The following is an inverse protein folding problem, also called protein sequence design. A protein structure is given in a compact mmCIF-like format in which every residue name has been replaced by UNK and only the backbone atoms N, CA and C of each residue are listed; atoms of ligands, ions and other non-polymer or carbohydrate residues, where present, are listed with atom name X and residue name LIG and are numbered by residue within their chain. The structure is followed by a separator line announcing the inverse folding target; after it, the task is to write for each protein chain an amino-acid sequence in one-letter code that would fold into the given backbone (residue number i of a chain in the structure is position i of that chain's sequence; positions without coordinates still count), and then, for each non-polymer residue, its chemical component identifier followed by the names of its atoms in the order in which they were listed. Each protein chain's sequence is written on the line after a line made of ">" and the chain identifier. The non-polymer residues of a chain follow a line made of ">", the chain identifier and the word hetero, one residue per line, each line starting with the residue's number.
data_IF_223240493983
#
_entry.id   IF_223240493983
#
_cell.length_a   1.000
_cell.length_b   1.000
_cell.length_c   1.000
_cell.angle_alpha   90.00
_cell.angle_beta   90.00
_cell.angle_gamma   90.00
#
_symmetry.space_group_name_H-M   'P 1'
#
loop_
_entity.id
_entity.type
_entity.pdbx_description
1 polymer ?
#
# COMPACT_ATOMS: atom_id res chain seq x y z
N UNK A 1 -6.44 -17.45 25.59
CA UNK A 1 -7.75 -17.17 24.46
C UNK A 1 -7.38 -16.30 23.81
N UNK A 2 -6.57 -16.21 22.97
CA UNK A 2 -6.23 -15.18 21.97
C UNK A 2 -7.43 -15.16 20.38
N UNK A 3 -7.91 -14.81 20.57
CA UNK A 3 -9.26 -14.58 19.28
C UNK A 3 -8.46 -13.52 18.02
N UNK A 4 -7.74 -14.36 17.48
CA UNK A 4 -6.91 -13.38 16.28
C UNK A 4 -8.45 -13.91 15.05
N UNK A 5 -8.81 -12.76 14.67
CA UNK A 5 -9.89 -12.69 13.61
C UNK A 5 -9.32 -12.75 12.16
N UNK A 6 -9.41 -13.95 11.85
CA UNK A 6 -8.98 -13.75 10.33
C UNK A 6 -10.22 -13.38 9.62
N UNK A 7 -10.19 -12.31 8.75
CA UNK A 7 -11.20 -11.97 8.09
C UNK A 7 -10.96 -12.46 6.78
N UNK A 8 -11.14 -13.95 6.42
CA UNK A 8 -11.44 -14.44 4.81
C UNK A 8 -12.24 -13.75 4.13
N UNK A 9 -12.08 -13.05 3.44
CA UNK A 9 -12.69 -12.87 2.01
C UNK A 9 -13.02 -13.58 1.09
N UNK A 10 -13.89 -14.24 1.29
CA UNK A 10 -13.85 -15.45 -0.08
C UNK A 10 -14.76 -14.29 -1.09
N UNK A 11 -14.02 -14.24 -2.37
CA UNK A 11 -14.94 -13.60 -3.15
C UNK A 11 -15.24 -14.50 -4.42
N UNK A 12 -16.99 -14.79 -4.37
CA UNK A 12 -17.31 -15.59 -5.58
C UNK A 12 -18.76 -14.46 -5.55
N UNK A 13 -18.47 -14.15 -6.45
CA UNK A 13 -19.75 -13.11 -7.21
C UNK A 13 -19.72 -12.54 -8.77
N UNK A 14 -20.87 -13.29 -9.34
CA UNK A 14 -20.75 -13.33 -10.67
C UNK A 14 -22.24 -13.73 -10.56
N UNK A 15 -23.85 -13.04 -11.33
CA UNK A 15 -23.20 -11.77 -11.90
C UNK A 15 -24.74 -11.38 -12.28
N UNK A 16 -24.92 -10.02 -12.81
CA UNK A 16 -26.24 -9.31 -13.36
C UNK A 16 -27.20 -9.13 -12.96
N UNK A 17 -27.90 -8.15 -13.45
CA UNK A 17 -28.75 -6.98 -13.53
C UNK A 17 -29.35 -6.48 -11.99
N UNK A 18 -28.36 -5.52 -12.20
CA UNK A 18 -29.30 -4.33 -10.64
C UNK A 18 -28.70 -2.55 -11.36
N UNK A 19 -29.88 -2.03 -12.15
CA UNK A 19 -29.40 -0.65 -12.70
C UNK A 19 -28.31 0.17 -12.20
N UNK A 20 -27.68 0.62 -12.82
CA UNK A 20 -26.44 1.56 -12.63
C UNK A 20 -27.25 2.75 -12.27
N UNK A 21 -27.40 3.36 -11.43
CA UNK A 21 -28.86 4.38 -11.26
C UNK A 21 -28.83 4.60 -9.59
N UNK A 22 -27.85 4.52 -8.70
CA UNK A 22 -27.97 5.26 -7.40
C UNK A 22 -26.52 5.71 -7.18
N UNK A 23 -26.74 7.33 -7.60
CA UNK A 23 -25.81 8.24 -7.11
C UNK A 23 -25.89 8.17 -5.78
N UNK A 24 -24.56 7.69 -4.94
CA UNK A 24 -24.68 7.68 -3.63
C UNK A 24 -24.38 9.70 -3.69
N UNK A 25 -24.93 10.55 -3.20
CA UNK A 25 -25.03 12.17 -2.72
C UNK A 25 -24.59 11.45 -1.29
N UNK A 26 -23.34 12.15 -1.73
CA UNK A 26 -22.89 12.65 0.07
C UNK A 26 -23.20 13.56 -0.16
N UNK A 27 -24.40 14.02 0.97
CA UNK A 27 -25.09 15.25 1.84
C UNK A 27 -23.93 16.12 1.61
N UNK A 28 -23.92 17.01 0.61
CA UNK A 28 -23.06 18.20 0.81
C UNK A 28 -24.09 18.76 1.82
N UNK A 29 -23.07 19.39 2.55
CA UNK A 29 -24.10 19.86 3.90
C UNK A 29 -24.82 21.57 3.32
N UNK A 30 -25.63 21.60 2.75
CA UNK A 30 -26.51 22.55 2.43
C UNK A 30 -26.99 23.14 4.09
N UNK A 31 -25.79 23.97 4.65
CA UNK A 31 -25.95 25.36 5.27
C UNK A 31 -24.37 25.76 5.47
N UNK A 32 -23.93 27.20 5.08
CA UNK A 32 -23.15 27.55 5.63
C UNK A 32 -21.89 27.53 6.34
N UNK A 33 -20.90 27.18 6.55
CA UNK A 33 -19.71 27.52 7.64
C UNK A 33 -19.67 26.67 8.54
N UNK A 34 -19.06 25.07 7.80
CA UNK A 34 -18.14 24.73 8.56
C UNK A 34 -17.45 23.44 7.38
N UNK A 35 -16.43 23.13 6.88
CA UNK A 35 -15.92 22.74 6.03
C UNK A 35 -14.88 21.81 7.00
N UNK A 36 -14.97 20.74 7.62
CA UNK A 36 -13.87 19.90 8.46
C UNK A 36 -12.40 19.81 7.91
N UNK A 37 -11.69 20.13 8.54
CA UNK A 37 -10.08 20.00 8.38
C UNK A 37 -9.95 18.11 7.71
N UNK A 38 -8.85 18.32 7.25
CA UNK A 38 -9.09 16.67 6.64
C UNK A 38 -8.41 16.27 7.65
N UNK A 39 -7.89 16.67 8.68
CA UNK A 39 -7.56 16.11 10.56
C UNK A 39 -8.30 15.81 11.17
N UNK A 40 -9.53 16.76 11.16
CA UNK A 40 -11.00 16.53 11.90
C UNK A 40 -11.87 15.43 11.26
N UNK A 41 -11.74 15.53 9.76
CA UNK A 41 -12.42 14.06 8.95
C UNK A 41 -11.63 12.88 9.61
N UNK A 42 -10.38 12.74 9.48
CA UNK A 42 -10.11 11.26 9.64
C UNK A 42 -9.94 10.65 11.15
N UNK A 43 -10.49 12.12 12.22
CA UNK A 43 -10.38 11.74 13.56
C UNK A 43 -11.36 11.72 13.91
N UNK A 44 -12.53 9.96 13.37
CA UNK A 44 -13.76 9.97 13.54
C UNK A 44 -13.80 9.25 14.97
N UNK A 45 -15.10 9.52 15.91
CA UNK A 45 -15.30 8.63 17.13
C UNK A 45 -15.00 7.41 17.51
N UNK A 46 -14.86 6.75 16.66
CA UNK A 46 -14.52 5.21 16.72
C UNK A 46 -13.57 5.26 16.13
N UNK A 47 -12.55 6.14 15.28
CA UNK A 47 -11.11 5.99 14.96
C UNK A 47 -9.93 6.24 16.35
N UNK A 48 -10.56 7.39 16.97
CA UNK A 48 -9.83 7.71 18.23
C UNK A 48 -9.57 6.91 19.36
N UNK A 49 -11.18 6.40 19.39
CA UNK A 49 -11.34 5.09 20.39
C UNK A 49 -10.55 4.35 20.07
N UNK A 50 -10.36 3.79 18.75
CA UNK A 50 -9.39 2.19 18.81
C UNK A 50 -8.50 2.82 18.57
N UNK A 51 -7.35 4.10 18.82
CA UNK A 51 -6.65 4.27 19.24
C UNK A 51 -6.34 4.14 20.35
N UNK A 52 -6.77 4.52 21.63
CA UNK A 52 -6.80 3.90 22.65
C UNK A 52 -7.51 2.54 23.24
N UNK A 53 -8.19 1.84 22.43
CA UNK A 53 -8.20 0.18 22.42
C UNK A 53 -7.40 -0.28 22.58
N UNK A 54 -6.50 0.08 20.84
CA UNK A 54 -5.25 -0.92 20.36
C UNK A 54 -4.23 -0.13 20.38
N UNK A 55 -3.05 -0.49 21.29
CA UNK A 55 -1.54 -0.35 21.64
C UNK A 55 -1.20 -0.31 20.67
N UNK A 56 0.27 0.40 20.50
CA UNK A 56 0.88 0.47 19.38
C UNK A 56 1.27 -1.13 19.24
N UNK A 57 1.93 -1.46 17.99
CA UNK A 57 0.91 -3.39 17.58
C UNK A 57 2.27 -3.85 18.68
N UNK A 58 2.10 -5.08 19.83
CA UNK A 58 3.34 -6.09 19.61
C UNK A 58 2.10 -7.02 19.05
N UNK A 59 0.57 -6.75 18.70
CA UNK A 59 0.07 -7.85 17.45
C UNK A 59 -1.44 -7.51 17.18
N UNK A 60 -1.53 -6.22 16.74
CA UNK A 60 -3.00 -5.76 15.91
C UNK A 60 -2.77 -5.91 14.62
N UNK A 61 -3.19 -6.89 14.30
CA UNK A 61 -2.75 -7.03 12.74
C UNK A 61 -4.05 -7.65 12.51
N UNK A 62 -4.77 -7.27 10.60
CA UNK A 62 -5.49 -7.94 10.50
C UNK A 62 -4.58 -8.40 9.18
N UNK A 63 -5.15 -9.70 8.56
CA UNK A 63 -4.56 -10.46 7.62
C UNK A 63 -5.76 -10.58 6.45
N UNK A 64 -5.27 -10.14 5.58
CA UNK A 64 -6.33 -10.14 4.21
C UNK A 64 -5.71 -11.01 3.37
N UNK A 65 -6.67 -12.05 2.44
CA UNK A 65 -5.86 -12.74 1.51
C UNK A 65 -6.77 -12.25 0.23
N UNK A 66 -6.81 -12.04 -0.43
CA UNK A 66 -7.52 -11.79 -2.30
C UNK A 66 -6.77 -12.07 -3.20
N UNK A 67 -7.51 -12.43 -4.60
CA UNK A 67 -7.04 -13.20 -5.76
C UNK A 67 -7.68 -12.11 -6.46
N UNK A 68 -6.91 -12.11 -7.86
CA UNK A 68 -7.21 -11.36 -8.94
C UNK A 68 -7.01 -11.49 -10.07
N UNK A 69 -8.02 -11.79 -10.65
CA UNK A 69 -8.16 -12.19 -12.17
C UNK A 69 -7.05 -11.39 -12.71
N UNK A 70 -5.64 -11.52 -13.82
CA UNK A 70 -5.14 -10.70 -13.98
C UNK A 70 -5.10 -10.88 -15.37
N UNK A 71 -5.43 -11.76 -16.06
CA UNK A 71 -4.97 -12.61 -17.77
C UNK A 71 -5.26 -11.08 -18.34
N UNK A 72 -6.22 -10.07 -18.72
CA UNK A 72 -5.94 -8.82 -19.45
C UNK A 72 -4.76 -7.97 -19.15
N UNK A 73 -4.21 -7.95 -17.23
CA UNK A 73 -2.94 -7.31 -17.29
C UNK A 73 -1.52 -7.81 -17.49
N UNK A 74 -1.91 -9.38 -17.54
CA UNK A 74 -0.39 -9.96 -18.04
C UNK A 74 -0.70 -10.10 -20.00
N UNK A 75 -1.81 -10.02 -20.53
CA UNK A 75 -1.59 -9.33 -22.06
C UNK A 75 -1.40 -8.28 -22.18
N UNK A 76 -1.75 -6.71 -21.67
CA UNK A 76 -1.19 -5.97 -21.83
C UNK A 76 0.36 -5.55 -21.53
N UNK A 77 0.86 -6.32 -20.41
CA UNK A 77 2.16 -6.25 -20.34
C UNK A 77 2.95 -7.11 -21.33
N UNK A 78 2.73 -7.65 -21.87
CA UNK A 78 3.41 -8.50 -22.77
C UNK A 78 3.05 -7.34 -24.22
N UNK A 79 2.09 -6.78 -24.54
CA UNK A 79 1.95 -6.08 -25.17
C UNK A 79 3.06 -4.94 -25.03
N UNK A 80 2.70 -4.30 -24.11
CA UNK A 80 3.61 -3.11 -23.96
C UNK A 80 5.28 -3.06 -23.82
N UNK A 81 5.44 -4.74 -23.79
CA UNK A 81 7.13 -5.19 -23.70
C UNK A 81 7.37 -5.43 -25.09
N UNK A 82 6.52 -5.43 -26.09
CA UNK A 82 6.61 -5.86 -27.63
C UNK A 82 6.93 -4.10 -27.94
N UNK A 83 6.15 -3.72 -27.50
CA UNK A 83 6.46 -2.29 -28.10
C UNK A 83 7.34 -1.81 -27.76
N UNK A 84 8.61 -2.16 -26.69
CA UNK A 84 9.56 -1.78 -25.97
C UNK A 84 9.56 -0.89 -24.49
N UNK A 85 8.50 -0.95 -23.95
CA UNK A 85 8.17 -0.21 -22.76
C UNK A 85 8.40 -1.99 -21.69
N UNK A 86 9.18 -1.30 -20.77
CA UNK A 86 9.69 -2.61 -19.73
C UNK A 86 8.68 -2.18 -18.56
N UNK A 87 7.19 -2.61 -18.89
CA UNK A 87 6.40 -2.86 -17.64
C UNK A 87 6.33 -4.22 -16.99
N UNK A 88 5.92 -4.23 -15.93
CA UNK A 88 5.72 -5.54 -14.72
C UNK A 88 4.75 -5.47 -13.78
N UNK A 89 4.24 -6.96 -13.79
CA UNK A 89 2.91 -6.49 -12.80
C UNK A 89 3.11 -5.57 -11.65
N UNK A 90 4.41 -5.79 -10.87
CA UNK A 90 4.69 -4.83 -9.54
C UNK A 90 4.35 -3.48 -9.84
N UNK A 91 4.61 -3.07 -11.05
CA UNK A 91 4.10 -1.54 -11.49
C UNK A 91 3.03 -1.22 -11.70
N UNK A 92 2.00 -1.99 -12.07
CA UNK A 92 0.47 -1.56 -12.68
C UNK A 92 0.14 -1.92 -10.84
N UNK A 93 0.12 -3.54 -10.11
CA UNK A 93 0.14 -3.33 -8.61
C UNK A 93 0.41 -2.11 -7.77
N UNK A 94 1.50 -1.21 -8.26
CA UNK A 94 1.87 -0.26 -7.68
C UNK A 94 1.20 0.83 -7.48
N UNK A 95 1.14 1.33 -9.46
CA UNK A 95 0.08 2.56 -9.70
C UNK A 95 -1.76 1.84 -9.43
N UNK A 96 -1.62 0.86 -9.54
CA UNK A 96 -3.39 0.49 -8.94
C UNK A 96 -3.61 0.99 -7.06
N UNK A 97 -2.70 0.51 -6.57
CA UNK A 97 -2.35 0.88 -5.09
C UNK A 97 -2.41 2.04 -5.02
N UNK A 98 -1.67 3.06 -5.54
CA UNK A 98 -1.34 4.54 -5.50
C UNK A 98 -2.60 5.30 -6.07
N UNK A 99 -3.78 4.77 -6.78
CA UNK A 99 -5.18 5.17 -7.33
C UNK A 99 -6.01 4.62 -5.88
N UNK A 100 -6.09 3.78 -5.65
CA UNK A 100 -7.24 3.06 -4.68
C UNK A 100 -6.64 4.30 -3.45
N UNK A 101 -5.92 4.43 -3.13
CA UNK A 101 -5.51 5.24 -2.11
C UNK A 101 -5.99 6.78 -2.33
N UNK A 102 -5.63 7.09 -3.78
CA UNK A 102 -6.40 8.49 -3.41
C UNK A 102 -7.64 8.87 -3.81
N UNK A 103 -8.61 7.78 -4.82
CA UNK A 103 -9.50 8.26 -4.83
C UNK A 103 -10.74 7.21 -4.36
N UNK A 104 -10.39 5.62 -3.97
CA UNK A 104 -11.50 5.12 -3.45
C UNK A 104 -11.17 4.84 -1.78
N UNK A 105 -10.34 5.08 -1.48
CA UNK A 105 -10.13 4.67 0.37
C UNK A 105 -9.21 5.96 0.39
N UNK A 106 -9.25 7.40 0.70
CA UNK A 106 -8.34 8.21 1.04
C UNK A 106 -8.53 7.87 2.55
N UNK A 107 -9.20 7.47 3.32
CA UNK A 107 -9.06 7.44 4.91
C UNK A 107 -8.12 6.04 5.21
N UNK A 108 -7.28 5.47 4.48
CA UNK A 108 -6.08 4.54 5.04
C UNK A 108 -4.89 5.24 4.20
N UNK A 109 -4.70 6.56 3.60
CA UNK A 109 -3.71 7.29 3.55
C UNK A 109 -3.29 8.51 5.31
N UNK A 110 -3.14 7.51 5.40
CA UNK A 110 -2.99 8.05 7.23
C UNK A 110 -1.62 7.34 8.32
N UNK A 111 -1.20 7.91 9.54
CA UNK A 111 -1.02 7.41 10.36
C UNK A 111 -1.17 7.95 11.60
N UNK A 112 -0.70 6.90 12.90
CA UNK A 112 -1.09 6.79 14.19
C UNK A 112 -0.25 7.69 14.91
N UNK A 113 -0.33 9.15 15.49
CA UNK A 113 0.44 9.61 16.29
C UNK A 113 -0.41 9.77 17.61
N UNK A 114 0.43 9.99 19.15
CA UNK A 114 -0.16 10.25 20.16
C UNK A 114 -1.71 9.89 19.72
N UNK A 115 -2.28 9.31 20.26
CA UNK A 115 -3.71 8.72 19.70
C UNK A 115 -4.13 9.52 18.75
N UNK A 116 -3.86 10.17 18.15
CA UNK A 116 -4.85 10.93 17.13
C UNK A 116 -4.44 10.18 15.51
N UNK A 117 -4.89 10.32 14.41
CA UNK A 117 -4.68 10.06 12.99
C UNK A 117 -4.53 11.46 12.15
N UNK A 118 -3.09 10.98 11.73
CA UNK A 118 -2.83 12.28 11.04
C UNK A 118 -2.87 11.54 8.98
N UNK A 119 -3.16 12.86 8.28
CA UNK A 119 -3.63 12.36 7.11
C UNK A 119 -2.04 12.82 6.95
N UNK A 120 -1.66 12.05 5.19
CA UNK A 120 -0.34 12.21 4.57
C UNK A 120 -1.38 13.03 3.68
N UNK A 121 0.04 13.99 3.40
CA UNK A 121 -0.13 14.85 2.24
C UNK A 121 0.23 14.57 0.64
N UNK A 122 0.68 13.32 1.18
CA UNK A 122 1.35 12.70 -0.69
C UNK A 122 0.71 11.17 -0.36
N UNK A 123 0.51 10.88 -2.09
CA UNK A 123 0.33 9.11 -2.06
C UNK A 123 1.51 8.49 -2.17
N UNK A 124 2.27 7.93 -1.10
CA UNK A 124 3.66 6.97 -1.53
C UNK A 124 3.48 5.99 -1.39
N UNK A 125 3.60 4.95 -2.95
CA UNK A 125 3.90 3.77 -2.37
C UNK A 125 5.32 3.26 -2.35
N UNK A 126 5.62 2.33 -1.49
CA UNK A 126 6.87 1.75 -1.19
C UNK A 126 6.78 0.48 -1.91
N UNK A 127 7.73 -0.16 -2.53
CA UNK A 127 7.94 -1.17 -3.32
C UNK A 127 9.08 -2.10 -2.59
N UNK A 128 9.30 -3.15 -2.23
CA UNK A 128 10.70 -3.85 -2.04
C UNK A 128 10.96 -4.81 -3.32
N UNK A 129 12.41 -4.10 -3.98
CA UNK A 129 13.24 -4.70 -4.76
C UNK A 129 14.49 -6.12 -3.64
N UNK A 130 14.34 -7.08 -4.09
CA UNK A 130 15.16 -7.82 -4.24
C UNK A 130 16.95 -7.24 -5.12
N UNK A 131 17.55 -7.00 -4.55
CA UNK A 131 19.32 -6.76 -4.43
C UNK A 131 19.86 -8.25 -4.72
N UNK A 132 20.85 -8.35 -6.26
CA UNK A 132 21.42 -9.65 -6.47
C UNK A 132 22.26 -9.95 -6.04
N UNK A 133 23.25 -9.02 -5.44
CA UNK A 133 24.37 -9.00 -4.42
C UNK A 133 24.44 -9.73 -3.15
N UNK A 134 23.22 -9.88 -2.21
CA UNK A 134 22.92 -10.12 -0.92
C UNK A 134 21.64 -9.88 -0.86
N UNK A 135 21.32 -10.97 0.48
CA UNK A 135 19.65 -10.92 0.17
C UNK A 135 19.11 -10.18 1.37
N UNK A 136 19.46 -8.79 0.70
CA UNK A 136 18.95 -7.82 1.54
C UNK A 136 18.09 -7.35 0.33
N UNK A 137 16.81 -6.52 0.92
CA UNK A 137 15.47 -5.97 0.70
C UNK A 137 15.56 -4.51 0.64
N UNK A 138 15.80 -4.08 -0.54
CA UNK A 138 15.82 -2.55 -0.56
C UNK A 138 14.48 -2.03 -0.92
N UNK A 139 13.83 -0.85 -0.35
CA UNK A 139 12.94 -0.29 -0.30
C UNK A 139 12.73 1.05 -1.25
N UNK A 140 11.79 0.89 -2.78
CA UNK A 140 11.81 1.72 -3.41
C UNK A 140 10.89 2.88 -3.16
N UNK A 141 10.50 3.86 -2.46
CA UNK A 141 9.49 4.38 -2.31
C UNK A 141 9.28 5.64 -4.12
N UNK A 142 8.31 4.95 -4.51
CA UNK A 142 7.52 6.23 -5.31
C UNK A 142 6.46 7.13 -4.82
N UNK A 143 6.96 8.62 -5.08
CA UNK A 143 5.98 9.30 -4.21
C UNK A 143 5.22 9.89 -5.29
N UNK A 144 3.69 9.89 -4.95
CA UNK A 144 2.81 10.66 -5.72
C UNK A 144 2.47 9.89 -6.83
N UNK A 145 2.51 7.84 -6.65
CA UNK A 145 2.11 7.51 -7.46
C UNK A 145 0.92 7.83 -7.91
N UNK A 146 -0.14 8.33 -7.50
CA UNK A 146 -1.59 8.14 -8.35
C UNK A 146 -1.40 8.90 -9.21
N UNK A 147 -0.67 10.03 -9.09
CA UNK A 147 -0.67 11.19 -10.48
C UNK A 147 0.35 10.85 -11.50
N UNK A 148 1.31 9.17 -11.54
CA UNK A 148 2.10 9.23 -12.87
C UNK A 148 1.37 8.00 -13.37
N UNK A 149 1.84 7.95 -14.64
CA UNK A 149 1.50 6.62 -15.54
C UNK A 149 2.20 5.29 -14.93
N UNK A 150 1.66 4.33 -15.60
CA UNK A 150 2.68 3.26 -15.18
C UNK A 150 3.63 3.17 -16.18
N UNK A 151 4.18 3.42 -16.86
CA UNK A 151 5.78 3.39 -17.87
C UNK A 151 6.43 4.51 -17.04
N UNK A 152 5.90 5.63 -16.24
CA UNK A 152 6.70 6.53 -15.47
C UNK A 152 7.12 5.69 -14.26
N UNK A 153 6.11 5.28 -13.65
CA UNK A 153 6.19 4.33 -12.52
C UNK A 153 7.29 3.09 -12.39
N UNK A 154 7.54 2.47 -13.30
CA UNK A 154 8.07 1.35 -14.04
C UNK A 154 9.68 1.90 -14.25
N UNK A 155 10.14 3.03 -14.77
CA UNK A 155 11.02 3.66 -15.29
C UNK A 155 11.56 4.26 -13.84
N UNK A 156 10.98 4.57 -12.98
CA UNK A 156 11.45 5.49 -11.86
C UNK A 156 11.69 4.19 -10.59
N UNK A 157 11.04 3.13 -10.73
CA UNK A 157 11.29 1.62 -10.13
C UNK A 157 12.60 0.97 -10.56
N UNK A 158 12.84 0.79 -11.54
CA UNK A 158 13.83 0.41 -12.66
C UNK A 158 14.82 1.18 -12.11
N UNK A 159 15.01 3.03 -12.38
CA UNK A 159 16.19 3.60 -11.93
C UNK A 159 16.60 3.35 -10.64
N UNK A 160 15.77 3.67 -9.45
CA UNK A 160 15.93 3.40 -8.26
C UNK A 160 16.72 1.89 -7.49
N UNK A 161 15.93 1.04 -8.53
CA UNK A 161 16.84 -0.41 -8.20
C UNK A 161 17.99 -0.81 -8.72
N UNK A 162 18.25 -0.09 -9.53
CA UNK A 162 19.84 0.05 -10.27
C UNK A 162 20.62 0.66 -9.89
N UNK A 163 20.49 2.07 -9.14
CA UNK A 163 21.02 2.96 -8.36
C UNK A 163 21.30 1.99 -6.84
N UNK A 164 20.64 1.55 -6.12
CA UNK A 164 20.62 0.41 -4.97
C UNK A 164 21.36 -0.40 -5.18
N UNK A 165 21.27 -1.40 -6.66
CA UNK A 165 22.47 -2.83 -6.54
C UNK A 165 23.52 -2.15 -7.16
N UNK A 166 23.71 -0.81 -7.38
CA UNK A 166 25.58 -0.51 -8.08
C UNK A 166 26.24 0.24 -6.79
N UNK A 167 25.03 0.05 -5.40
CA UNK A 167 25.73 0.35 -3.88
C UNK A 167 25.64 1.93 -3.58
N UNK A 168 25.25 2.52 -4.15
CA UNK A 168 24.74 3.75 -3.77
C UNK A 168 23.41 3.87 -3.34
N UNK A 169 24.08 3.67 -2.24
CA UNK A 169 22.05 3.16 -0.97
C UNK A 169 21.61 5.05 -0.66
N UNK A 170 20.15 5.17 -0.25
CA UNK A 170 19.51 6.26 0.48
C UNK A 170 20.12 6.56 2.01
N UNK A 171 20.57 7.44 2.16
CA UNK A 171 21.22 8.04 3.59
C UNK A 171 20.14 6.99 4.58
N UNK A 172 19.53 6.79 4.43
CA UNK A 172 17.86 5.77 5.69
C UNK A 172 19.11 4.43 5.73
N UNK A 173 19.48 4.10 4.61
CA UNK A 173 20.08 2.77 4.48
C UNK A 173 21.88 2.24 5.05
N UNK A 174 22.41 3.42 4.50
CA UNK A 174 23.45 3.73 5.34
C UNK A 174 23.93 3.79 6.52
N UNK A 175 22.97 4.18 7.26
CA UNK A 175 22.60 4.60 8.95
C UNK A 175 22.57 2.82 10.04
N UNK A 176 22.14 1.95 8.73
CA UNK A 176 21.62 0.60 9.67
C UNK A 176 23.37 0.05 10.16
N UNK A 177 24.02 0.31 9.70
CA UNK A 177 25.59 0.03 10.34
C UNK A 177 25.63 0.88 11.35
N UNK A 178 25.70 1.91 11.34
CA UNK A 178 25.60 2.90 12.54
C UNK A 178 24.77 2.42 13.83
N UNK A 179 23.50 1.95 13.67
CA UNK A 179 22.85 1.92 14.31
C UNK A 179 23.36 0.05 14.57
N UNK A 180 23.77 -0.76 14.30
CA UNK A 180 24.28 -1.99 14.59
C UNK A 180 25.40 -1.92 14.96
N UNK A 181 26.14 -1.30 15.19
CA UNK A 181 27.50 -0.93 16.03
C UNK A 181 27.14 -0.43 17.40
N UNK A 182 26.14 -0.27 17.91
CA UNK A 182 25.80 0.08 19.29
C UNK A 182 25.66 -1.45 19.71
N UNK A 183 26.47 -1.48 20.88
CA UNK A 183 26.31 -2.61 22.05
C UNK A 183 25.04 -2.79 22.36
N UNK A 184 24.72 -4.51 22.80
CA UNK A 184 23.60 -5.06 23.18
C UNK A 184 23.95 -4.70 24.80
N UNK A 185 23.13 -3.83 25.49
CA UNK A 185 21.97 -3.59 25.81
C UNK A 185 21.48 -2.47 25.25
N UNK A 186 22.20 -1.32 24.55
CA UNK A 186 22.21 -0.07 24.52
C UNK A 186 21.47 -0.02 23.18
N UNK A 187 21.54 -0.63 21.96
CA UNK A 187 20.72 -0.50 20.83
C UNK A 187 19.09 -0.40 21.09
N UNK A 188 18.30 -0.79 21.80
CA UNK A 188 17.50 -1.10 22.58
C UNK A 188 16.94 0.08 23.09
N UNK A 189 17.45 0.68 23.68
CA UNK A 189 17.22 2.21 24.25
C UNK A 189 17.45 3.34 23.07
N UNK A 190 18.59 3.09 22.30
CA UNK A 190 18.88 3.95 21.29
C UNK A 190 17.78 3.68 20.26
N UNK A 191 17.36 2.73 19.80
CA UNK A 191 16.02 2.46 18.97
C UNK A 191 14.98 2.95 19.34
N UNK A 192 14.29 3.00 21.13
CA UNK A 192 13.27 3.34 21.60
C UNK A 192 13.29 4.68 21.65
N UNK A 193 14.35 5.48 21.61
CA UNK A 193 14.79 7.15 21.90
C UNK A 193 14.54 7.47 20.27
N UNK A 194 15.19 7.10 19.41
CA UNK A 194 15.13 7.59 17.73
C UNK A 194 13.21 7.46 17.46
N UNK A 195 12.86 6.28 17.67
CA UNK A 195 11.72 6.31 17.19
C UNK A 195 10.99 6.51 18.04
N UNK A 196 10.65 7.14 19.35
CA UNK A 196 9.88 7.81 20.17
C UNK A 196 9.89 9.68 20.00
N UNK A 197 11.43 10.18 19.23
CA UNK A 197 11.82 11.31 18.70
C UNK A 197 11.16 11.41 17.01
N UNK A 198 11.78 10.61 16.41
CA UNK A 198 11.07 10.74 14.81
C UNK A 198 9.68 10.64 15.19
N UNK A 199 9.09 9.29 15.63
CA UNK A 199 7.26 9.40 15.28
C UNK A 199 6.71 9.54 15.93
N UNK A 200 6.82 10.05 17.22
CA UNK A 200 6.07 10.30 18.62
C UNK A 200 5.91 12.01 18.33
N UNK A 201 6.81 12.71 18.84
CA UNK A 201 7.50 14.06 18.92
C UNK A 201 7.39 14.56 17.53
N UNK A 202 7.91 14.05 16.36
CA UNK A 202 7.51 14.24 15.15
C UNK A 202 9.01 15.47 14.50
N UNK A 203 10.12 15.41 15.22
CA UNK A 203 11.46 15.66 15.10
C UNK A 203 12.01 14.92 13.43
N UNK A 204 12.49 15.45 12.62
CA UNK A 204 12.93 15.23 11.74
C UNK A 204 14.47 15.12 11.93
N UNK A 205 15.01 13.73 11.80
CA UNK A 205 16.75 13.72 11.75
C UNK A 205 17.29 13.37 10.30
N UNK A 206 17.13 14.80 10.33
CA UNK A 206 18.36 15.29 8.53
C UNK A 206 19.45 14.59 8.50
N UNK A 207 20.18 13.97 10.03
CA UNK A 207 21.18 13.31 9.92
C UNK A 207 21.57 12.00 9.72
N UNK A 208 20.00 11.36 10.22
CA UNK A 208 19.49 9.97 10.13
C UNK A 208 19.25 9.76 9.07
N UNK A 209 18.65 10.69 8.02
CA UNK A 209 17.37 10.47 7.15
C UNK A 209 16.34 9.78 7.35
N UNK A 210 15.69 10.28 8.46
CA UNK A 210 14.68 9.40 8.94
C UNK A 210 13.79 10.66 9.07
N UNK A 211 12.59 10.66 8.14
CA UNK A 211 11.21 11.42 8.58
C UNK A 211 10.43 10.37 8.66
N UNK A 212 9.28 11.09 8.86
CA UNK A 212 8.12 10.65 9.43
C UNK A 212 7.11 10.00 7.76
N UNK A 213 7.73 10.77 7.08
CA UNK A 213 7.28 10.04 5.74
C UNK A 213 8.33 9.23 4.68
N UNK A 214 9.05 9.01 5.65
CA UNK A 214 10.58 7.85 4.75
C UNK A 214 10.10 7.03 4.23
N UNK A 215 9.03 6.00 4.57
CA UNK A 215 8.21 4.73 4.11
C UNK A 215 6.99 5.38 3.40
N UNK A 216 6.47 6.14 3.10
CA UNK A 216 5.32 6.50 2.63
C UNK A 216 3.96 5.85 3.03
N UNK A 217 3.34 5.50 2.47
CA UNK A 217 1.52 5.36 2.73
C UNK A 217 1.38 3.96 2.77
N UNK A 218 1.86 3.05 1.51
CA UNK A 218 1.97 1.98 2.11
C UNK A 218 2.70 1.05 1.25
N UNK A 219 2.89 0.04 2.02
CA UNK A 219 4.48 -0.69 1.09
C UNK A 219 3.96 -2.43 0.34
N UNK A 220 4.45 -2.39 -0.69
CA UNK A 220 4.24 -3.77 -1.51
C UNK A 220 5.91 -4.56 -1.56
N UNK A 221 5.33 -5.84 -1.27
CA UNK A 221 6.39 -6.50 -1.63
C UNK A 221 6.11 -7.48 -2.15
N UNK A 222 6.69 -8.30 -3.06
CA UNK A 222 6.67 -9.38 -4.42
C UNK A 222 7.87 -10.40 -3.90
N UNK A 223 7.05 -11.33 -3.29
CA UNK A 223 7.44 -12.97 -2.88
C UNK A 223 7.40 -13.61 -4.52
N UNK A 224 6.17 -13.16 -5.53
CA UNK A 224 6.06 -14.42 -6.74
C UNK A 224 7.72 -14.64 -7.37
N UNK A 225 8.50 -13.36 -7.31
CA UNK A 225 9.91 -13.88 -7.87
C UNK A 225 10.48 -14.71 -7.37
N UNK A 226 10.28 -15.38 -5.96
CA UNK A 226 10.97 -16.65 -4.95
C UNK A 226 10.11 -17.97 -5.42
N UNK A 227 9.04 -18.04 -6.44
CA UNK A 227 8.13 -18.55 -6.97
C UNK A 227 7.07 -19.03 -5.76
N UNK A 228 6.67 -18.05 -4.57
CA UNK A 228 5.91 -18.01 -3.35
C UNK A 228 4.66 -17.57 -3.61
N UNK A 229 3.69 -18.15 -3.73
CA UNK A 229 2.16 -17.70 -3.81
C UNK A 229 1.48 -17.28 -3.60
N UNK A 230 1.36 -17.33 -1.78
CA UNK A 230 1.21 -16.95 -0.52
C UNK A 230 1.93 -16.44 0.54
N UNK A 231 2.28 -15.48 1.30
CA UNK A 231 3.18 -14.89 2.25
C UNK A 231 2.48 -13.82 2.51
N UNK A 232 2.46 -13.94 4.42
CA UNK A 232 2.17 -12.57 4.95
C UNK A 232 3.30 -11.35 5.43
N UNK A 233 3.58 -10.49 4.86
CA UNK A 233 4.68 -9.77 5.87
C UNK A 233 3.76 -9.29 6.97
N UNK A 234 5.39 -8.72 8.18
CA UNK A 234 4.74 -8.57 9.50
C UNK A 234 4.62 -6.68 8.79
N UNK A 235 3.76 -5.81 9.81
CA UNK A 235 3.99 -4.63 9.58
C UNK A 235 5.18 -3.89 10.03
N UNK A 236 5.36 -2.89 9.38
CA UNK A 236 6.71 -1.97 9.75
C UNK A 236 6.02 -1.31 10.69
N UNK A 237 6.38 -1.57 11.77
CA UNK A 237 6.09 -0.72 13.15
C UNK A 237 7.08 0.89 12.52
N UNK A 238 8.69 0.89 12.96
CA UNK A 238 9.33 2.06 11.65
C UNK A 238 8.67 2.76 11.08
N UNK A 239 8.06 2.50 9.94
CA UNK A 239 7.55 3.48 8.88
C UNK A 239 5.74 3.70 9.19
N UNK A 240 5.15 3.52 10.28
CA UNK A 240 3.78 3.50 10.56
C UNK A 240 3.37 3.48 9.07
N UNK A 241 3.48 2.61 8.79
CA UNK A 241 2.48 2.03 7.99
C UNK A 241 1.18 1.53 8.27
N UNK A 242 0.36 2.27 7.36
CA UNK A 242 -1.22 1.16 7.76
C UNK A 242 -1.64 0.05 7.17
N UNK A 243 -0.78 -0.56 5.86
CA UNK A 243 -0.50 -1.84 5.26
C UNK A 243 0.50 -1.91 4.66
N UNK A 244 0.98 -3.19 4.43
CA UNK A 244 2.05 -3.94 4.14
C UNK A 244 1.36 -5.21 3.03
N UNK A 245 0.98 -5.07 2.00
CA UNK A 245 1.17 -5.87 0.82
C UNK A 245 2.00 -7.09 0.52
N UNK A 246 1.54 -7.86 0.16
CA UNK A 246 2.43 -9.13 -0.42
C UNK A 246 1.82 -9.49 -1.64
N UNK A 247 2.81 -8.93 -2.92
CA UNK A 247 2.11 -9.93 -4.09
C UNK A 247 2.91 -11.49 -4.24
N UNK A 248 1.97 -12.26 -4.49
CA UNK A 248 2.42 -13.46 -4.79
C UNK A 248 2.78 -14.04 -6.16
N UNK A 249 3.26 -15.27 -6.89
CA UNK A 249 3.25 -15.58 -7.68
C UNK A 249 2.10 -15.93 -8.74
N UNK A 250 1.59 -15.11 -9.71
CA UNK A 250 1.08 -15.02 -10.45
C UNK A 250 0.54 -16.78 -11.20
N UNK A 251 -0.65 -17.43 -11.34
CA UNK A 251 -0.09 -19.10 -11.96
C UNK A 251 -2.13 -19.07 -12.26
N UNK A 252 -1.88 -19.82 -13.70
CA UNK A 252 -2.89 -20.49 -14.26
C UNK A 252 -3.96 -21.28 -13.12
N UNK A 253 -5.58 -20.83 -13.02
CA UNK A 253 -6.25 -21.83 -12.11
C UNK A 253 -7.92 -21.76 -13.12
N UNK A 254 -8.31 -22.51 -12.74
CA UNK A 254 -9.82 -22.66 -13.29
C UNK A 254 -10.52 -21.80 -12.56
N UNK A 255 -11.34 -21.46 -13.44
CA UNK A 255 -12.11 -20.40 -12.38
C UNK A 255 -13.40 -20.45 -13.34
N UNK A 256 -15.02 -20.51 -12.24
CA UNK A 256 -16.18 -19.91 -13.30
C UNK A 256 -16.76 -18.47 -13.34
N UNK A 257 -16.59 -18.90 -14.68
CA UNK A 257 -17.28 -17.35 -15.25
C UNK A 257 -19.14 -17.50 -15.87
N UNK A 258 -19.69 -17.27 -15.66
CA UNK A 258 -20.96 -17.09 -16.59
C UNK A 258 -21.37 -18.80 -16.86
N UNK A 259 -21.41 -19.02 -15.14
CA UNK A 259 -21.51 -21.14 -15.18
C UNK A 259 -20.72 -21.61 -15.82
N UNK A 260 -20.19 -21.33 -16.79
CA UNK A 260 -18.27 -21.99 -17.26
C UNK A 260 -17.03 -22.59 -16.59
N UNK A 261 -16.68 -23.49 -16.79
CA UNK A 261 -15.24 -23.52 -16.20
C UNK A 261 -13.84 -22.62 -17.22
N UNK A 262 -13.38 -21.93 -17.12
CA UNK A 262 -12.50 -21.24 -18.09
C UNK A 262 -11.35 -20.84 -16.55
N UNK A 263 -9.86 -20.80 -18.13
CA UNK A 263 -8.13 -20.68 -17.25
C UNK A 263 -8.39 -19.70 -17.13
N UNK A 264 -7.51 -18.85 -16.19
CA UNK A 264 -7.57 -17.37 -16.02
C UNK A 264 -6.09 -17.37 -15.24
N UNK A 265 -5.22 -16.31 -15.55
CA UNK A 265 -4.22 -16.46 -14.65
C UNK A 265 -4.58 -15.21 -13.58
N UNK A 266 -4.51 -15.89 -12.58
CA UNK A 266 -5.23 -15.83 -10.96
C UNK A 266 -3.39 -14.98 -10.23
N UNK A 267 -3.61 -13.47 -9.32
CA UNK A 267 -2.35 -13.20 -8.94
C UNK A 267 -3.24 -12.85 -7.62
N UNK A 268 -2.15 -14.24 -6.46
CA UNK A 268 -2.54 -13.39 -4.87
C UNK A 268 -2.24 -12.16 -4.55
N UNK A 269 -2.73 -11.59 -4.32
CA UNK A 269 -2.39 -10.50 -3.32
C UNK A 269 -2.97 -10.71 -1.61
N UNK A 270 -1.73 -10.86 -0.57
CA UNK A 270 -2.14 -10.84 0.87
C UNK A 270 -1.63 -9.30 1.57
N UNK A 271 -2.47 -9.00 2.35
CA UNK A 271 -2.49 -7.61 2.90
C UNK A 271 -2.19 -7.97 4.27
N UNK A 272 -1.43 -7.37 5.08
CA UNK A 272 -1.01 -6.96 6.86
C UNK A 272 -1.46 -5.67 6.84
N UNK A 273 -3.06 -5.52 7.60
CA UNK A 273 -3.61 -4.30 7.87
C UNK A 273 -3.20 -3.67 9.51
N UNK A 274 -3.16 -2.64 9.76
CA UNK A 274 -3.46 -1.87 11.49
C UNK A 274 -4.82 -1.92 11.50
N UNK A 275 -5.29 -2.70 11.82
CA UNK A 275 -6.41 -2.58 12.63
C UNK A 275 -6.98 -1.31 13.55
N UNK A 276 -6.02 -0.78 13.93
CA UNK A 276 -6.36 1.04 13.95
C UNK A 276 -7.37 1.85 13.03
N UNK A 277 -6.50 2.04 11.77
CA UNK A 277 -6.86 2.36 10.85
C UNK A 277 -7.09 2.14 9.77
N UNK A 278 -7.62 0.75 9.68
CA UNK A 278 -7.87 -0.05 8.43
C UNK A 278 -9.09 -1.20 9.18
N UNK A 279 -9.83 -1.28 8.68
CA UNK A 279 -11.24 -2.53 9.03
C UNK A 279 -11.39 -3.02 7.67
N UNK A 280 -12.58 -4.70 8.32
CA UNK A 280 -13.08 -4.97 6.74
C UNK A 280 -13.66 -3.99 5.84
N UNK A 281 -14.14 -3.26 5.92
CA UNK A 281 -14.80 -2.32 5.04
C UNK A 281 -13.51 -1.35 4.42
N UNK A 282 -13.14 -0.69 4.62
CA UNK A 282 -11.64 0.04 3.97
C UNK A 282 -10.93 -1.66 3.00
N UNK A 283 -10.76 -2.68 3.76
CA UNK A 283 -10.22 -3.90 3.09
C UNK A 283 -10.93 -4.17 1.69
N UNK A 284 -11.81 -4.48 1.86
CA UNK A 284 -13.06 -4.29 1.02
C UNK A 284 -13.05 -3.64 -0.26
N UNK A 285 -13.12 -1.78 0.14
CA UNK A 285 -12.92 -1.03 -1.09
C UNK A 285 -11.32 -1.07 -1.39
N UNK A 286 -10.34 -1.34 -1.25
CA UNK A 286 -9.27 -1.01 -1.20
C UNK A 286 -9.40 -2.57 -2.82
N UNK A 287 -9.60 -3.97 -2.09
CA UNK A 287 -9.86 -4.91 -3.04
C UNK A 287 -10.38 -4.71 -4.11
N UNK A 288 -11.83 -4.07 -4.03
CA UNK A 288 -12.62 -4.13 -5.32
C UNK A 288 -11.88 -2.79 -5.94
N UNK A 289 -11.45 -2.16 -5.64
CA UNK A 289 -10.75 -0.86 -6.06
C UNK A 289 -8.95 -1.40 -7.04
N UNK A 290 -8.68 -2.28 -6.23
CA UNK A 290 -7.51 -2.70 -7.42
C UNK A 290 -8.41 -3.55 -8.47
N UNK A 291 -9.08 -4.34 -8.25
CA UNK A 291 -9.65 -5.34 -9.07
C UNK A 291 -10.33 -4.61 -10.52
N UNK A 292 -11.23 -3.78 -10.38
CA UNK A 292 -11.14 -2.81 -11.37
C UNK A 292 -10.49 -2.24 -11.91
N UNK A 293 -9.21 -2.00 -11.45
CA UNK A 293 -8.01 -1.33 -12.11
C UNK A 293 -7.53 -2.26 -13.23
N UNK A 294 -7.29 -3.68 -12.25
CA UNK A 294 -6.28 -4.21 -12.97
C UNK A 294 -7.23 -4.92 -14.22
N UNK A 295 -8.59 -5.10 -14.08
CA UNK A 295 -9.17 -5.24 -15.28
C UNK A 295 -9.18 -4.30 -16.45
N UNK A 296 -8.59 -3.49 -16.45
CA UNK A 296 -8.31 -2.50 -17.19
C UNK A 296 -7.08 -1.78 -17.20
N UNK A 297 -6.07 -2.67 -17.27
CA UNK A 297 -4.78 -2.06 -17.34
C UNK A 297 -4.52 -0.30 -18.36
N UNK A 298 -4.89 -0.52 -19.52
CA UNK A 298 -4.54 0.99 -20.70
C UNK A 298 -5.05 1.95 -19.83
N UNK A 299 -6.03 1.78 -18.71
CA UNK A 299 -6.53 3.31 -17.56
C UNK A 299 -5.64 3.45 -16.58
N UNK A 300 -4.73 2.40 -16.70
CA UNK A 300 -3.81 2.91 -15.86
C UNK A 300 -2.35 3.57 -16.31
N UNK A 301 -2.64 3.81 -17.60
CA UNK A 301 -1.84 4.57 -18.44
C UNK A 301 -2.57 6.10 -18.22
N UNK A 302 -3.64 6.67 -18.20
CA UNK A 302 -4.20 7.97 -18.24
C UNK A 302 -4.08 8.46 -16.83
N UNK A 303 -3.24 9.18 -16.62
CA UNK A 303 -3.49 10.29 -15.06
C UNK A 303 -4.84 11.30 -15.52
N UNK A 304 -5.59 10.77 -14.58
CA UNK A 304 -6.83 11.57 -13.89
C UNK A 304 -6.41 12.80 -13.52
N UNK A 305 -6.25 14.40 -14.37
CA UNK A 305 -5.86 15.61 -13.72
C UNK A 305 -6.87 15.75 -12.58
N UNK A 306 -6.22 16.03 -11.56
CA UNK A 306 -7.02 16.62 -10.68
C UNK A 306 -7.87 17.87 -11.33
N UNK A 307 -9.46 17.67 -11.06
CA UNK A 307 -10.01 18.95 -11.08
C UNK A 307 -9.89 19.35 -10.14
N UNK A 308 -9.23 20.84 -10.04
CA UNK A 308 -8.80 21.80 -8.80
C UNK A 308 -9.98 21.97 -8.56
N UNK A 309 -9.72 21.61 -7.07
CA UNK A 309 -11.01 21.89 -6.09
C UNK A 309 -10.10 23.63 -5.33
N UNK A 310 -9.71 24.36 -6.18
CA UNK A 310 -9.82 25.79 -5.99
C UNK A 310 -10.93 26.14 -5.62
N UNK A 311 -11.03 26.61 -4.02
CA UNK A 311 -12.16 27.49 -3.73
C UNK A 311 -12.00 27.26 -1.91
#
# INVERSE_FOLDING_TARGET
>A
MFNSQTIQFHSEFCGDSFSCSAFFPFPLPTNGLYSPTMTEMYNTPWRKLATAIYTAPTDGRIYGTMEFDVTDAQKYIQQQREAGVRITMTHLVTAALGRVLAYDVPEMNCFVRRGKIIPRHTVDVTVSVIMKRGQEMSAVKVQDAHLKPVSVIGEEINRKAMEHRSGDESKAMQNKDLLGKIPWPFRRWAFRIIRWIVNDLGFQLKFLGLSDNSFGSIMLSNIGTHGLTTGMAALFPAGKLPAVMVMGHAEEKPVVRNGEIVIRTMLPLTGTFDHRIVDGGHTGKLARGIMRRMSRPSALEQVLEETHVTG
#
